data_IF_679406610301
#
_entry.id   IF_679406610301
#
_cell.length_a   1.000
_cell.length_b   1.000
_cell.length_c   1.000
_cell.angle_alpha   90.00
_cell.angle_beta   90.00
_cell.angle_gamma   90.00
#
_symmetry.space_group_name_H-M   'P 1'
#
loop_
_entity.id
_entity.type
_entity.pdbx_description
1 polymer ?
#
# COMPACT_ATOMS: atom_id res chain seq x y z
N UNK A 1 -32.20 -15.24 -32.87
CA UNK A 1 -30.65 -14.95 -32.07
C UNK A 1 -30.54 -15.11 -30.69
N UNK A 2 -29.65 -16.21 -30.52
CA UNK A 2 -29.41 -17.02 -29.57
C UNK A 2 -27.90 -16.78 -29.24
N UNK A 3 -27.67 -16.59 -28.01
CA UNK A 3 -26.78 -17.34 -26.93
C UNK A 3 -26.41 -16.45 -25.90
N UNK A 4 -27.04 -16.68 -24.14
CA UNK A 4 -26.18 -16.66 -23.12
C UNK A 4 -26.45 -17.84 -22.28
N UNK A 5 -25.00 -18.42 -21.94
CA UNK A 5 -25.04 -19.35 -21.07
C UNK A 5 -23.58 -19.63 -20.68
N UNK A 6 -22.76 -18.80 -20.10
CA UNK A 6 -21.41 -19.78 -19.70
C UNK A 6 -21.98 -19.82 -17.86
N UNK A 7 -22.32 -21.23 -18.03
CA UNK A 7 -22.29 -22.08 -16.88
C UNK A 7 -21.49 -23.21 -16.37
N UNK A 8 -20.88 -22.55 -16.23
CA UNK A 8 -19.18 -23.50 -15.67
C UNK A 8 -19.91 -24.93 -14.37
N UNK A 9 -20.52 -25.43 -14.59
CA UNK A 9 -20.77 -26.60 -13.54
C UNK A 9 -20.42 -27.72 -14.58
N UNK A 10 -19.62 -28.12 -14.20
CA UNK A 10 -19.20 -29.98 -14.44
C UNK A 10 -19.79 -30.93 -13.49
N UNK A 11 -21.04 -31.63 -13.21
CA UNK A 11 -21.23 -32.13 -12.67
C UNK A 11 -21.04 -33.49 -13.18
N UNK A 12 -20.53 -34.40 -12.68
CA UNK A 12 -19.62 -35.53 -13.45
C UNK A 12 -20.02 -36.23 -12.23
N UNK A 13 -21.19 -37.13 -11.59
CA UNK A 13 -21.24 -38.26 -10.65
C UNK A 13 -20.66 -39.21 -10.82
N UNK A 14 -19.23 -38.82 -10.16
CA UNK A 14 -18.14 -40.16 -9.75
C UNK A 14 -18.22 -40.53 -8.43
N UNK A 15 -18.10 -41.80 -8.31
CA UNK A 15 -18.17 -41.81 -6.63
C UNK A 15 -16.70 -41.74 -6.37
N UNK A 16 -16.70 -40.78 -5.48
CA UNK A 16 -15.62 -40.11 -4.50
C UNK A 16 -15.37 -39.10 -5.24
N UNK A 17 -16.07 -38.26 -5.79
CA UNK A 17 -15.82 -36.95 -6.59
C UNK A 17 -17.24 -35.82 -5.69
N UNK A 18 -16.21 -34.85 -5.51
CA UNK A 18 -16.45 -33.55 -5.02
C UNK A 18 -16.77 -32.25 -5.61
N UNK A 19 -17.70 -31.90 -5.56
CA UNK A 19 -18.33 -30.98 -6.38
C UNK A 19 -18.25 -29.21 -5.26
N UNK A 20 -17.12 -28.43 -5.91
CA UNK A 20 -16.93 -27.21 -5.00
C UNK A 20 -17.22 -25.90 -6.00
N UNK A 21 -18.21 -25.37 -5.60
CA UNK A 21 -19.37 -24.19 -6.28
C UNK A 21 -18.81 -22.99 -5.32
N UNK A 22 -18.18 -22.11 -6.43
CA UNK A 22 -17.75 -20.99 -5.70
C UNK A 22 -18.13 -19.84 -6.18
N UNK A 23 -19.33 -19.08 -5.23
CA UNK A 23 -19.84 -17.86 -5.59
C UNK A 23 -19.38 -16.71 -5.28
N UNK A 24 -18.31 -16.08 -6.28
CA UNK A 24 -17.43 -14.92 -5.60
C UNK A 24 -18.60 -13.56 -5.87
N UNK A 25 -18.60 -12.74 -5.08
CA UNK A 25 -19.03 -11.43 -4.58
C UNK A 25 -17.95 -10.48 -4.13
N UNK A 26 -17.77 -9.80 -4.58
CA UNK A 26 -16.43 -8.93 -4.91
C UNK A 26 -16.67 -7.07 -5.28
N UNK A 27 -16.70 -6.12 -4.11
CA UNK A 27 -16.75 -4.95 -4.51
C UNK A 27 -15.61 -4.45 -4.91
N UNK A 28 -15.77 -4.09 -6.34
CA UNK A 28 -14.54 -3.45 -7.45
C UNK A 28 -13.88 -2.23 -6.85
N UNK A 29 -14.57 -1.26 -6.10
CA UNK A 29 -14.23 -0.23 -6.14
C UNK A 29 -14.61 0.44 -4.58
N UNK A 30 -13.82 0.94 -3.73
CA UNK A 30 -13.73 0.92 -1.83
C UNK A 30 -12.98 2.80 -2.03
N UNK A 31 -13.66 3.71 -1.18
CA UNK A 31 -12.56 4.38 -1.03
C UNK A 31 -13.06 5.21 0.04
N UNK A 32 -12.50 6.07 0.85
CA UNK A 32 -13.42 6.92 1.91
C UNK A 32 -12.41 8.84 1.70
N UNK A 33 -12.96 9.62 2.58
CA UNK A 33 -12.37 11.05 2.57
C UNK A 33 -12.54 11.57 4.30
N UNK A 34 -11.63 11.85 4.96
CA UNK A 34 -11.85 12.47 6.01
C UNK A 34 -10.79 13.59 6.58
N UNK A 35 -11.30 14.12 7.57
CA UNK A 35 -11.39 15.32 8.34
C UNK A 35 -10.46 15.30 9.61
N UNK A 36 -9.77 15.59 9.78
CA UNK A 36 -9.03 16.01 11.45
C UNK A 36 -8.45 16.82 12.12
N UNK A 37 -8.31 17.22 13.33
CA UNK A 37 -7.32 17.62 13.88
C UNK A 37 -6.02 17.13 14.59
N UNK A 38 -5.85 16.37 13.98
CA UNK A 38 -4.15 15.91 15.19
C UNK A 38 -3.50 16.44 14.66
N UNK A 39 -3.23 17.45 13.63
CA UNK A 39 -1.70 17.66 13.07
C UNK A 39 -0.61 18.54 14.60
N UNK A 40 0.26 18.35 14.08
CA UNK A 40 0.69 18.97 15.28
C UNK A 40 0.79 20.62 14.48
N UNK A 41 1.12 21.71 15.70
CA UNK A 41 1.71 22.91 15.28
C UNK A 41 2.15 23.66 13.62
N UNK A 42 3.50 22.03 14.04
CA UNK A 42 4.47 21.98 12.77
C UNK A 42 3.70 21.47 11.51
N UNK A 43 3.04 20.92 11.53
CA UNK A 43 2.30 19.73 10.35
C UNK A 43 1.36 19.95 9.43
N UNK A 44 1.08 21.30 10.48
CA UNK A 44 -0.66 22.03 9.87
C UNK A 44 -1.45 20.80 10.83
N UNK A 45 -2.46 21.89 12.08
CA UNK A 45 -3.01 20.92 12.79
C UNK A 45 -4.49 20.34 12.32
N UNK A 46 -5.21 20.85 11.25
CA UNK A 46 -5.61 20.44 10.34
C UNK A 46 -5.61 19.79 9.17
N UNK A 47 -6.12 18.09 9.11
CA UNK A 47 -5.39 17.31 7.89
C UNK A 47 -6.98 17.10 7.12
N UNK A 48 -6.76 16.50 5.81
CA UNK A 48 -7.67 16.16 5.36
C UNK A 48 -6.73 14.77 4.24
N UNK A 49 -7.63 13.93 4.75
CA UNK A 49 -6.98 12.43 3.67
C UNK A 49 -8.35 12.07 2.94
N UNK A 50 -7.74 11.07 1.70
CA UNK A 50 -8.61 10.47 0.72
C UNK A 50 -7.99 9.21 0.24
N UNK A 51 -8.61 8.03 0.20
CA UNK A 51 -7.98 7.02 0.13
C UNK A 51 -9.13 5.93 -1.51
N UNK A 52 -8.24 5.22 -2.37
CA UNK A 52 -9.19 4.81 -2.96
C UNK A 52 -8.62 3.27 -2.92
N UNK A 53 -9.33 2.57 -2.86
CA UNK A 53 -8.58 0.93 -3.67
C UNK A 53 -9.54 -0.01 -4.40
N UNK A 54 -8.94 -0.73 -5.90
CA UNK A 54 -9.48 -1.08 -6.79
C UNK A 54 -8.85 -2.54 -6.30
N UNK A 55 -9.93 -3.38 -6.61
CA UNK A 55 -10.04 -5.01 -6.44
C UNK A 55 -9.89 -5.32 -7.78
N UNK A 56 -8.89 -6.60 -8.08
CA UNK A 56 -9.25 -7.01 -9.30
C UNK A 56 -8.86 -5.86 -10.42
N UNK A 57 -7.97 -5.19 -10.27
CA UNK A 57 -7.83 -4.77 -11.49
C UNK A 57 -6.74 -5.39 -12.44
N UNK A 58 -6.12 -5.96 -12.62
CA UNK A 58 -5.17 -6.87 -13.08
C UNK A 58 -6.31 -8.50 -13.56
N UNK A 59 -6.08 -8.71 -12.33
CA UNK A 59 -6.10 -10.19 -12.29
C UNK A 59 -7.86 -10.71 -10.74
N UNK A 60 -7.85 -11.50 -10.72
CA UNK A 60 -9.00 -12.20 -9.57
C UNK A 60 -7.75 -12.43 -8.85
N UNK A 61 -8.07 -11.80 -7.38
CA UNK A 61 -6.84 -11.57 -6.14
C UNK A 61 -5.86 -10.46 -6.29
N UNK A 62 -5.77 -9.48 -6.83
CA UNK A 62 -5.02 -8.58 -6.43
C UNK A 62 -5.80 -7.07 -5.73
N UNK A 63 -5.02 -6.13 -5.29
CA UNK A 63 -5.60 -4.76 -4.85
C UNK A 63 -4.68 -3.68 -5.19
N UNK A 64 -5.01 -2.59 -5.48
CA UNK A 64 -4.47 -1.58 -5.98
C UNK A 64 -4.80 -0.53 -4.53
N UNK A 65 -4.71 0.47 -3.89
CA UNK A 65 -4.56 1.39 -3.45
C UNK A 65 -4.03 2.65 -3.68
N UNK A 66 -4.69 3.77 -3.36
CA UNK A 66 -3.92 5.09 -3.73
C UNK A 66 -4.76 5.72 -2.37
N UNK A 67 -3.73 6.62 -1.88
CA UNK A 67 -3.99 7.35 -0.41
C UNK A 67 -3.50 8.67 -0.95
N UNK A 68 -3.66 9.52 -0.16
CA UNK A 68 -2.86 11.24 -0.40
C UNK A 68 -3.77 11.87 1.12
N UNK A 69 -2.72 12.46 1.84
CA UNK A 69 -2.75 13.39 2.57
C UNK A 69 -2.12 14.40 2.26
N UNK A 70 -3.19 15.62 3.43
CA UNK A 70 -2.63 17.27 3.23
C UNK A 70 -3.64 17.86 4.62
N UNK A 71 -2.02 19.20 4.82
CA UNK A 71 -2.86 19.83 5.48
C UNK A 71 -3.69 20.66 5.22
N UNK A 72 -4.06 21.77 5.89
CA UNK A 72 -5.03 22.97 5.44
C UNK A 72 -4.03 23.96 4.85
N UNK A 73 -3.12 24.41 5.29
CA UNK A 73 -1.81 24.96 4.58
C UNK A 73 -1.20 23.83 3.77
N UNK A 74 -1.64 23.70 2.32
CA UNK A 74 -1.06 22.67 1.51
C UNK A 74 0.34 22.38 1.84
N UNK A 75 1.54 23.44 2.47
CA UNK A 75 2.73 23.37 2.37
C UNK A 75 3.63 22.47 3.37
N UNK A 76 2.44 22.31 4.45
CA UNK A 76 3.12 22.01 5.68
C UNK A 76 3.17 20.79 5.79
N UNK A 77 2.12 19.94 4.62
CA UNK A 77 2.06 18.22 4.70
C UNK A 77 2.04 17.81 3.44
N UNK A 78 2.44 17.34 2.60
CA UNK A 78 1.80 16.87 1.45
C UNK A 78 2.01 15.19 1.43
N UNK A 79 1.32 14.38 1.04
CA UNK A 79 2.10 12.45 1.33
C UNK A 79 0.90 12.10 0.11
N UNK A 80 1.46 10.98 -0.30
CA UNK A 80 1.23 10.44 -1.41
C UNK A 80 2.01 8.90 -1.08
N UNK A 81 0.80 8.07 -1.32
CA UNK A 81 1.24 6.51 -1.05
C UNK A 81 0.29 6.07 -2.31
N UNK A 82 1.08 4.71 -2.94
CA UNK A 82 0.52 4.05 -4.01
C UNK A 82 0.93 2.44 -3.52
N UNK A 83 -0.33 1.69 -3.17
CA UNK A 83 -0.04 0.11 -3.30
C UNK A 83 -0.25 -0.40 -4.42
N UNK A 84 0.32 -1.83 -4.84
CA UNK A 84 -0.22 -2.79 -5.60
C UNK A 84 0.29 -4.19 -4.75
N UNK A 85 -0.68 -5.08 -4.35
CA UNK A 85 -0.55 -6.52 -4.00
C UNK A 85 -1.19 -7.52 -4.88
N UNK A 86 -0.54 -8.71 -5.23
CA UNK A 86 -0.76 -9.59 -6.34
C UNK A 86 -0.74 -10.77 -5.78
N UNK A 87 -1.54 -11.67 -5.47
CA UNK A 87 -0.87 -13.07 -5.13
C UNK A 87 -0.68 -13.76 -6.95
N UNK A 88 0.42 -14.03 -6.81
CA UNK A 88 1.09 -14.87 -7.83
C UNK A 88 1.06 -16.44 -7.81
N UNK A 89 0.89 -17.48 -6.84
CA UNK A 89 0.47 -18.76 -6.80
C UNK A 89 -1.20 -19.27 -5.34
N UNK A 90 -1.61 -19.95 -6.34
CA UNK A 90 -2.49 -20.63 -5.41
C UNK A 90 -2.55 -20.74 -4.05
N UNK A 91 -1.16 -21.73 -3.83
CA UNK A 91 -0.49 -21.76 -2.31
C UNK A 91 -0.80 -20.54 -1.37
N UNK A 92 -0.76 -18.96 -1.91
CA UNK A 92 -0.57 -17.96 -0.98
C UNK A 92 0.26 -17.19 -1.04
N UNK A 93 1.49 -17.38 -1.86
CA UNK A 93 2.51 -16.40 -2.13
C UNK A 93 2.06 -15.09 -2.95
N UNK A 94 2.66 -14.35 -2.24
CA UNK A 94 1.85 -12.57 -2.72
C UNK A 94 3.35 -11.77 -3.08
N UNK A 95 3.05 -11.34 -3.74
CA UNK A 95 4.16 -9.75 -3.83
C UNK A 95 3.29 -8.47 -3.69
N UNK A 96 4.18 -7.40 -3.00
CA UNK A 96 3.51 -6.30 -3.06
C UNK A 96 4.57 -5.20 -3.35
N UNK A 97 3.87 -4.27 -4.14
CA UNK A 97 4.95 -2.49 -4.05
C UNK A 97 4.32 -1.83 -3.08
N UNK A 98 5.27 -1.06 -2.72
CA UNK A 98 4.70 0.24 -2.20
C UNK A 98 5.51 1.71 -2.64
N UNK A 99 5.13 2.42 -2.91
CA UNK A 99 5.58 3.98 -3.12
C UNK A 99 4.91 5.03 -2.50
N UNK A 100 6.04 5.87 -1.83
CA UNK A 100 5.52 6.54 -0.82
C UNK A 100 5.98 7.81 -1.11
N UNK A 101 5.84 8.70 -1.21
CA UNK A 101 6.59 10.62 -1.16
C UNK A 101 5.64 11.46 -0.42
N UNK A 102 6.45 11.96 0.30
CA UNK A 102 6.27 12.69 1.37
C UNK A 102 6.73 13.96 1.27
N UNK A 103 6.27 15.47 1.30
CA UNK A 103 6.89 16.87 1.28
C UNK A 103 6.26 17.84 2.52
N UNK A 104 7.04 17.75 3.15
CA UNK A 104 6.80 18.35 4.10
C UNK A 104 7.65 19.88 4.84
N UNK A 105 7.07 21.02 4.63
CA UNK A 105 7.96 22.33 5.08
C UNK A 105 7.04 22.38 6.71
N UNK A 106 7.81 22.42 7.81
CA UNK A 106 7.35 22.78 9.23
C UNK A 106 7.05 24.37 9.09
N UNK A 107 6.00 24.72 9.56
CA UNK A 107 4.88 25.84 10.37
C UNK A 107 6.33 26.55 11.60
N UNK A 108 5.05 28.00 11.88
CA UNK A 108 5.82 28.51 13.15
C UNK A 108 6.54 28.75 13.94
N UNK A 109 7.22 27.98 14.74
CA UNK A 109 8.74 29.01 15.22
C UNK A 109 9.81 28.31 14.30
N UNK A 110 9.44 28.09 13.61
CA UNK A 110 10.19 26.88 12.34
C UNK A 110 9.92 27.56 11.18
N UNK A 111 9.31 28.45 10.66
CA UNK A 111 9.04 29.26 9.70
C UNK A 111 10.19 30.29 9.07
N UNK A 112 11.01 30.83 10.61
CA UNK A 112 11.61 31.86 10.14
C UNK A 112 12.97 30.65 10.03
N UNK A 113 13.08 29.33 10.18
CA UNK A 113 13.92 28.63 10.01
C UNK A 113 13.94 27.80 8.67
N UNK A 114 13.19 27.97 7.97
CA UNK A 114 12.72 27.42 6.52
C UNK A 114 13.40 26.27 6.38
N UNK A 115 12.49 25.31 6.99
CA UNK A 115 13.38 23.69 6.59
C UNK A 115 11.96 22.59 5.74
N UNK A 116 12.95 22.37 4.64
CA UNK A 116 11.85 21.44 3.70
C UNK A 116 12.63 20.54 4.15
N UNK A 117 11.73 19.34 4.44
CA UNK A 117 12.26 17.49 3.69
C UNK A 117 11.13 16.79 2.86
N UNK A 118 11.85 16.63 1.72
CA UNK A 118 11.37 15.55 0.96
C UNK A 118 12.35 14.03 1.48
N UNK A 119 10.92 13.23 1.25
CA UNK A 119 11.29 11.88 1.81
C UNK A 119 10.66 11.29 0.61
N UNK A 120 11.50 10.46 -0.06
CA UNK A 120 11.18 9.34 -0.88
C UNK A 120 11.14 7.92 -0.60
N UNK A 121 10.36 7.13 -0.55
CA UNK A 121 10.97 5.56 -0.29
C UNK A 121 9.85 4.30 -1.03
N UNK A 122 10.28 3.67 -1.87
CA UNK A 122 9.80 2.30 -2.83
C UNK A 122 10.86 1.05 -1.79
N UNK A 123 8.99 -0.06 -1.74
CA UNK A 123 9.17 -1.40 -0.97
C UNK A 123 8.71 -2.41 -1.99
N UNK A 124 9.54 -3.07 -1.94
CA UNK A 124 9.04 -4.33 -2.72
C UNK A 124 9.04 -5.56 -1.47
N UNK A 125 7.94 -6.25 -1.47
CA UNK A 125 7.56 -6.76 -0.37
C UNK A 125 7.55 -8.49 -0.98
N UNK A 126 7.99 -9.94 -0.68
CA UNK A 126 7.33 -10.98 -1.33
C UNK A 126 7.14 -11.56 -0.29
N UNK A 127 5.80 -12.66 -0.02
CA UNK A 127 5.77 -13.21 0.96
C UNK A 127 4.80 -14.85 0.81
N UNK A 128 5.62 -15.68 0.77
CA UNK A 128 5.07 -16.79 1.25
C UNK A 128 4.87 -17.89 1.94
N UNK A 129 4.02 -18.63 2.06
CA UNK A 129 3.29 -19.75 3.59
C UNK A 129 4.33 -20.87 3.02
N UNK A 130 5.13 -21.12 3.96
CA UNK A 130 6.01 -22.63 3.98
C UNK A 130 4.62 -23.64 4.94
N UNK A 131 4.19 -22.91 5.85
CA UNK A 131 3.70 -24.14 6.54
C UNK A 131 2.18 -23.71 6.35
N UNK A 132 1.32 -24.43 6.05
CA UNK A 132 -0.39 -24.14 6.34
C UNK A 132 -0.85 -24.93 7.23
N UNK A 133 -1.50 -24.92 8.14
CA UNK A 133 -2.28 -26.01 9.01
C UNK A 133 -3.03 -24.97 9.83
N UNK A 134 -4.15 -25.86 9.93
CA UNK A 134 -5.40 -25.56 11.01
C UNK A 134 -4.86 -24.76 12.13
N UNK A 135 -3.83 -25.19 12.29
CA UNK A 135 -3.23 -24.84 13.96
C UNK A 135 -2.41 -23.97 13.85
N UNK A 136 -1.26 -24.24 12.90
CA UNK A 136 -0.17 -23.20 12.76
C UNK A 136 0.07 -22.90 11.04
N UNK A 137 0.78 -21.81 11.19
CA UNK A 137 0.94 -21.10 10.19
C UNK A 137 2.47 -20.80 10.31
N UNK A 138 3.63 -21.24 8.99
CA UNK A 138 4.90 -20.59 8.70
C UNK A 138 4.74 -19.88 7.55
N UNK A 139 5.10 -18.69 7.49
CA UNK A 139 5.55 -17.34 6.24
C UNK A 139 6.78 -17.35 6.50
N UNK A 140 7.43 -17.22 5.40
CA UNK A 140 8.59 -16.69 4.55
C UNK A 140 8.42 -14.85 4.17
N UNK A 141 8.46 -14.29 4.41
CA UNK A 141 8.97 -12.63 4.23
C UNK A 141 10.42 -12.06 3.51
N UNK A 142 10.39 -11.75 2.13
CA UNK A 142 11.74 -11.39 2.06
C UNK A 142 11.04 -9.65 1.09
N UNK A 143 12.17 -8.44 1.94
CA UNK A 143 11.52 -7.37 1.55
C UNK A 143 13.24 -6.77 1.50
N UNK A 144 12.61 -5.30 0.27
CA UNK A 144 13.68 -4.30 -0.18
C UNK A 144 13.05 -3.25 -0.12
N UNK A 145 13.84 -2.80 0.40
CA UNK A 145 13.34 -1.02 0.48
C UNK A 145 14.57 0.02 0.41
N UNK A 146 13.83 1.10 -0.94
CA UNK A 146 14.68 1.96 -0.72
C UNK A 146 13.91 3.52 -0.42
N UNK A 147 15.00 4.38 0.52
CA UNK A 147 14.53 5.41 1.12
C UNK A 147 15.79 6.50 0.63
N UNK A 148 15.21 7.70 0.32
CA UNK A 148 15.92 8.64 -0.21
C UNK A 148 15.22 10.17 0.87
N UNK A 149 16.03 10.49 1.60
CA UNK A 149 15.23 12.34 2.15
C UNK A 149 16.26 13.34 1.98
N UNK A 150 15.88 14.41 2.06
CA UNK A 150 16.83 15.45 1.45
C UNK A 150 16.04 16.31 2.59
N UNK A 151 16.75 17.25 3.61
CA UNK A 151 16.49 17.69 4.10
C UNK A 151 16.88 19.46 3.75
N UNK A 152 16.36 20.62 3.38
CA UNK A 152 16.98 21.73 3.38
C UNK A 152 17.29 22.34 4.80
N UNK A 153 17.55 23.25 5.37
CA UNK A 153 17.61 24.05 6.70
C UNK A 153 18.28 25.63 6.00
N UNK A 154 17.25 26.63 5.75
CA UNK A 154 17.57 28.09 5.48
C UNK A 154 18.30 28.08 3.83
N UNK A 155 17.58 27.34 3.27
CA UNK A 155 18.32 27.40 1.44
C UNK A 155 19.90 27.47 1.68
N UNK A 156 20.70 27.14 2.74
CA UNK A 156 22.04 27.36 2.65
C UNK A 156 22.93 25.90 3.31
N UNK A 157 22.03 24.74 4.01
CA UNK A 157 22.87 23.78 3.74
C UNK A 157 21.61 22.70 3.17
N UNK A 158 21.99 21.83 1.97
CA UNK A 158 21.48 20.86 1.51
C UNK A 158 21.75 19.75 2.31
N UNK A 159 21.15 18.86 2.95
CA UNK A 159 21.40 17.75 3.69
C UNK A 159 21.14 16.55 3.12
N UNK A 160 21.61 15.88 2.12
CA UNK A 160 21.68 15.00 1.62
C UNK A 160 21.98 14.09 2.17
N UNK A 161 20.72 13.20 2.42
CA UNK A 161 20.56 11.67 3.34
C UNK A 161 21.28 10.89 2.33
N UNK A 162 21.97 9.81 2.16
CA UNK A 162 22.63 9.15 1.62
C UNK A 162 21.41 8.09 1.42
N UNK A 163 20.83 7.82 0.20
CA UNK A 163 20.27 6.70 -0.25
C UNK A 163 20.40 5.29 0.57
N UNK A 164 19.41 4.76 1.52
CA UNK A 164 19.34 3.90 1.94
C UNK A 164 18.92 2.49 1.19
N UNK A 165 19.21 1.27 1.27
CA UNK A 165 19.04 0.15 0.36
C UNK A 165 19.29 -0.45 1.60
N UNK A 166 17.69 -2.01 1.56
CA UNK A 166 18.04 -2.28 3.23
C UNK A 166 17.16 -4.01 2.56
N UNK A 167 17.55 -4.85 2.28
CA UNK A 167 17.09 -6.06 2.69
C UNK A 167 16.81 -6.90 3.67
N UNK A 168 15.38 -7.50 4.07
CA UNK A 168 15.04 -8.18 5.33
C UNK A 168 14.79 -9.64 5.24
N UNK A 169 14.88 -10.60 5.68
CA UNK A 169 14.35 -11.64 5.70
C UNK A 169 14.00 -12.26 6.95
N UNK A 170 12.52 -12.31 6.92
CA UNK A 170 11.84 -13.02 8.53
C UNK A 170 10.78 -14.03 8.05
N UNK A 171 10.80 -14.95 9.20
CA UNK A 171 10.02 -15.93 9.47
C UNK A 171 8.66 -15.79 10.92
N UNK A 172 7.29 -15.84 10.24
CA UNK A 172 6.33 -15.63 11.31
C UNK A 172 5.61 -16.70 11.77
#
# INVERSE_FOLDING_TARGET
MEKRKCDHSLTTSQAGAADLTLIVRQDRYSGFASLDNRGSEFIGPYQVQAGLTVNGLFEISNRTQLQLVTASQTNELRFFEFEHQQQITAEGTNIAANLRRTDSQPGFTLRDLDVETESSSAELLLSTPFVRSRTRNLYGHVSFNYRNSATDILDVVKLFDTPQLSGMLRFE
#
